data_IF_941035909990
#
_entry.id   IF_941035909990
#
_cell.length_a   1.000
_cell.length_b   1.000
_cell.length_c   1.000
_cell.angle_alpha   90.00
_cell.angle_beta   90.00
_cell.angle_gamma   90.00
#
_symmetry.space_group_name_H-M   'P 1'
#
loop_
_entity.id
_entity.type
_entity.pdbx_description
1 polymer ?
#
# COMPACT_ATOMS: atom_id res chain seq x y z
N UNK A 1 14.27 -9.44 7.28
CA UNK A 1 13.28 -9.65 6.46
C UNK A 1 12.09 -8.71 6.74
N UNK A 2 11.74 -8.50 7.87
CA UNK A 2 10.62 -7.17 8.46
C UNK A 2 11.21 -6.20 7.06
N UNK A 3 12.28 -5.47 7.86
CA UNK A 3 13.15 -4.65 7.11
C UNK A 3 12.75 -4.49 5.44
N UNK A 4 13.63 -5.36 4.94
CA UNK A 4 13.47 -5.54 3.78
C UNK A 4 12.39 -5.27 2.84
N UNK A 5 11.42 -6.41 3.26
CA UNK A 5 9.97 -6.31 2.82
C UNK A 5 9.05 -4.68 3.09
N UNK A 6 9.51 -4.51 4.16
CA UNK A 6 8.86 -2.91 4.30
C UNK A 6 9.03 -1.88 3.63
N UNK A 7 10.70 -2.06 2.81
CA UNK A 7 11.34 -0.89 2.60
C UNK A 7 11.25 -1.42 1.10
N UNK A 8 11.03 -2.43 0.58
CA UNK A 8 10.21 -2.87 -0.63
C UNK A 8 8.72 -2.68 -1.21
N UNK A 9 7.82 -2.61 -0.20
CA UNK A 9 6.64 -1.67 -0.24
C UNK A 9 6.67 -0.70 -0.19
N UNK A 10 7.61 0.14 0.52
CA UNK A 10 7.58 1.33 0.85
C UNK A 10 7.94 2.34 -0.37
N UNK A 11 8.80 1.24 -1.43
CA UNK A 11 9.72 1.83 -2.27
C UNK A 11 8.56 1.86 -3.88
N UNK A 12 8.19 2.72 -4.34
CA UNK A 12 7.26 3.13 -5.53
C UNK A 12 7.96 2.10 -6.86
N UNK A 13 9.31 1.95 -6.41
CA UNK A 13 10.05 1.23 -7.96
C UNK A 13 10.16 -0.59 -7.75
N UNK A 14 9.74 -0.83 -6.20
CA UNK A 14 9.42 -2.69 -5.89
C UNK A 14 8.18 -2.56 -5.93
N UNK A 15 7.09 -1.73 -5.13
CA UNK A 15 5.78 -2.14 -4.53
C UNK A 15 4.73 -2.68 -5.27
N UNK A 16 5.19 -2.35 -7.23
CA UNK A 16 4.47 -3.24 -7.77
C UNK A 16 3.04 -2.03 -8.42
N UNK A 17 3.57 -0.50 -8.18
CA UNK A 17 2.82 0.17 -8.45
C UNK A 17 2.02 0.85 -7.16
N UNK A 18 2.15 0.25 -6.20
CA UNK A 18 1.36 1.39 -5.09
C UNK A 18 1.97 2.73 -4.96
N UNK A 19 1.23 3.77 -4.49
CA UNK A 19 1.90 5.23 -4.58
C UNK A 19 2.89 5.26 -3.59
N UNK A 20 4.17 6.52 -3.74
CA UNK A 20 5.18 6.16 -3.28
C UNK A 20 5.05 6.86 -1.78
N UNK A 21 5.56 6.10 -0.84
CA UNK A 21 5.55 5.76 0.15
C UNK A 21 4.36 5.70 1.08
N UNK A 22 3.53 5.01 -0.02
CA UNK A 22 2.06 4.74 0.58
C UNK A 22 1.19 5.44 0.88
N UNK A 23 1.59 6.82 0.34
CA UNK A 23 0.73 7.78 0.11
C UNK A 23 -1.00 7.40 -0.29
N UNK A 24 -1.89 8.27 0.72
CA UNK A 24 -3.22 8.04 -0.11
C UNK A 24 -3.77 9.50 -1.27
N UNK A 25 -3.00 10.16 -0.73
CA UNK A 25 -3.32 11.80 -1.19
C UNK A 25 -2.38 11.91 -2.57
N UNK A 26 -1.96 13.08 -2.84
CA UNK A 26 -0.83 13.02 -3.66
C UNK A 26 0.51 12.87 -3.02
N UNK A 27 1.50 12.20 -3.43
CA UNK A 27 3.15 11.95 -3.61
C UNK A 27 3.76 13.54 -3.58
N UNK A 28 3.43 14.32 -4.15
CA UNK A 28 4.09 15.44 -3.54
C UNK A 28 3.73 15.91 -2.68
N UNK A 29 2.60 16.00 -2.16
CA UNK A 29 2.03 16.43 -0.51
C UNK A 29 2.51 15.45 0.76
N UNK A 30 2.32 14.49 0.58
CA UNK A 30 2.32 13.26 1.78
C UNK A 30 3.44 12.19 1.10
N UNK A 31 4.38 12.66 2.88
CA UNK A 31 5.05 11.24 2.73
C UNK A 31 5.04 10.38 3.70
N UNK A 32 3.85 9.78 3.95
CA UNK A 32 3.11 8.70 4.75
C UNK A 32 4.07 7.82 5.68
N UNK A 33 4.48 6.99 5.03
CA UNK A 33 5.46 6.03 5.39
C UNK A 33 6.90 5.92 5.50
N UNK A 34 7.64 7.02 5.35
CA UNK A 34 8.72 8.11 4.92
C UNK A 34 9.52 8.27 6.51
N UNK A 35 9.15 8.46 7.80
CA UNK A 35 8.91 8.27 8.89
C UNK A 35 9.25 6.28 9.48
N UNK A 36 8.40 5.99 8.65
CA UNK A 36 8.53 3.81 9.21
C UNK A 36 9.46 3.74 8.84
N UNK A 37 10.16 3.95 7.38
CA UNK A 37 11.28 3.58 6.97
C UNK A 37 12.46 3.82 7.66
N UNK A 38 12.70 5.03 7.83
CA UNK A 38 13.93 5.52 8.69
C UNK A 38 13.91 4.73 9.84
N UNK A 39 12.59 4.67 10.88
CA UNK A 39 12.38 3.91 12.03
C UNK A 39 12.96 2.43 11.68
N UNK A 40 12.33 2.12 10.87
CA UNK A 40 12.78 0.34 10.82
C UNK A 40 14.36 0.54 10.36
N UNK A 41 15.23 0.97 9.22
CA UNK A 41 16.32 1.14 9.57
C UNK A 41 17.20 1.31 10.54
N UNK A 42 16.69 2.22 12.06
CA UNK A 42 16.88 2.52 13.23
C UNK A 42 17.05 1.03 13.90
N UNK A 43 15.62 0.33 14.07
CA UNK A 43 15.54 -0.74 14.59
C UNK A 43 16.22 -1.71 14.26
N UNK A 44 16.65 -1.77 12.85
CA UNK A 44 17.05 -2.89 11.96
C UNK A 44 18.82 -2.74 12.76
N UNK A 45 19.25 -1.83 12.71
CA UNK A 45 20.90 -1.21 13.13
C UNK A 45 21.07 -1.97 14.30
N UNK A 46 19.79 -1.34 15.71
CA UNK A 46 20.05 -1.61 16.62
C UNK A 46 20.08 -3.07 17.11
N UNK A 47 19.04 -3.91 16.50
CA UNK A 47 18.96 -5.42 16.04
C UNK A 47 20.20 -5.93 15.65
N UNK A 48 20.71 -5.54 14.92
CA UNK A 48 22.17 -5.79 14.45
C UNK A 48 23.31 -5.74 15.49
N UNK A 49 23.50 -4.91 16.34
CA UNK A 49 24.14 -4.84 17.10
C UNK A 49 24.11 -5.38 18.56
N UNK A 50 22.84 -5.81 18.82
CA UNK A 50 22.09 -6.60 19.84
C UNK A 50 22.58 -8.29 19.67
N UNK A 51 22.47 -8.49 18.75
CA UNK A 51 22.63 -9.83 18.11
C UNK A 51 24.15 -10.36 18.35
N UNK A 52 25.08 -9.30 18.69
CA UNK A 52 26.43 -10.06 19.02
C UNK A 52 26.52 -10.63 20.32
N UNK A 53 27.06 -11.99 20.55
CA UNK A 53 27.34 -12.79 21.16
C UNK A 53 28.12 -12.52 22.31
N UNK A 54 27.52 -12.61 23.29
CA UNK A 54 28.19 -12.81 25.27
C UNK A 54 29.18 -13.19 25.56
N UNK A 55 28.94 -14.55 24.99
CA UNK A 55 30.34 -15.23 25.55
C UNK A 55 31.46 -15.77 25.25
N UNK A 56 32.10 -14.32 23.93
CA UNK A 56 33.25 -14.63 23.83
C UNK A 56 34.03 -13.28 24.60
N UNK A 57 33.26 -12.96 25.33
CA UNK A 57 33.73 -12.06 27.08
C UNK A 57 33.87 -12.24 28.36
N UNK A 58 33.79 -14.04 28.61
CA UNK A 58 34.05 -14.61 29.49
C UNK A 58 35.09 -14.12 29.95
N UNK A 59 35.13 -13.36 31.24
CA UNK A 59 36.03 -13.09 32.08
C UNK A 59 36.60 -14.61 33.45
N UNK A 60 38.15 -14.70 33.42
CA UNK A 60 38.30 -15.79 34.72
C UNK A 60 37.67 -15.00 36.12
N UNK A 61 36.37 -15.43 36.95
CA UNK A 61 36.68 -15.11 38.02
C UNK A 61 36.51 -15.71 38.90
N UNK A 62 36.22 -14.86 40.74
CA UNK A 62 36.46 -15.61 42.03
C UNK A 62 37.84 -16.55 41.89
N UNK A 63 39.23 -15.65 42.52
CA UNK A 63 40.08 -16.01 41.90
C UNK A 63 40.82 -17.26 41.21
N UNK A 64 40.04 -17.16 39.79
CA UNK A 64 40.84 -17.93 39.00
C UNK A 64 40.02 -19.64 39.25
N UNK A 65 39.01 -19.79 40.46
CA UNK A 65 38.28 -20.48 40.50
C UNK A 65 37.31 -21.22 39.37
N UNK A 66 36.53 -19.72 39.02
CA UNK A 66 35.31 -19.93 37.67
C UNK A 66 36.50 -19.24 36.45
N UNK A 67 37.26 -20.21 35.95
CA UNK A 67 37.77 -20.37 34.66
C UNK A 67 37.47 -19.93 33.42
N UNK A 68 35.79 -20.53 33.49
CA UNK A 68 34.29 -20.51 32.51
C UNK A 68 33.73 -20.05 33.31
N UNK A 69 32.85 -19.31 32.81
CA UNK A 69 31.33 -18.93 33.60
C UNK A 69 30.09 -18.80 32.19
N UNK A 70 28.94 -19.27 32.32
CA UNK A 70 27.74 -18.76 31.19
C UNK A 70 27.82 -17.72 30.59
N UNK A 71 28.14 -16.81 31.31
CA UNK A 71 27.32 -14.92 31.24
C UNK A 71 25.74 -15.47 30.77
N UNK A 72 25.12 -16.33 31.33
CA UNK A 72 23.35 -16.61 30.93
C UNK A 72 22.79 -15.42 30.76
N UNK A 73 22.53 -14.92 32.21
CA UNK A 73 21.54 -13.65 32.65
C UNK A 73 22.09 -12.63 31.93
N UNK A 74 22.90 -12.63 31.40
CA UNK A 74 23.48 -11.23 30.81
C UNK A 74 22.96 -11.67 29.60
N UNK A 75 23.13 -12.60 28.76
CA UNK A 75 23.30 -12.90 27.37
C UNK A 75 20.76 -13.21 27.26
N UNK A 76 20.54 -13.49 28.49
CA UNK A 76 19.03 -13.42 28.72
C UNK A 76 18.21 -12.03 28.52
N UNK A 77 19.29 -10.87 29.21
CA UNK A 77 18.84 -9.63 29.41
C UNK A 77 19.09 -8.98 27.99
N UNK A 78 19.81 -9.14 27.15
CA UNK A 78 20.04 -8.68 25.92
C UNK A 78 18.99 -9.19 25.06
N UNK A 79 19.16 -10.30 24.68
CA UNK A 79 17.96 -11.17 24.04
C UNK A 79 16.57 -10.59 24.77
N UNK A 80 16.13 -9.99 25.79
CA UNK A 80 15.31 -9.28 26.36
C UNK A 80 14.81 -8.01 25.15
N UNK A 81 15.91 -7.23 25.25
CA UNK A 81 15.91 -6.04 24.90
C UNK A 81 15.87 -6.18 23.62
N UNK A 82 16.31 -7.16 22.88
CA UNK A 82 16.43 -7.33 20.82
C UNK A 82 15.05 -7.64 21.10
N UNK A 83 14.42 -8.62 21.72
CA UNK A 83 12.90 -8.49 21.72
C UNK A 83 12.44 -7.18 21.88
N UNK A 84 12.10 -6.59 22.49
CA UNK A 84 11.54 -5.05 22.19
C UNK A 84 11.91 -4.35 20.79
N UNK A 85 12.68 -4.42 20.30
CA UNK A 85 13.20 -3.92 19.21
C UNK A 85 12.42 -4.45 18.06
N UNK A 86 12.20 -6.03 18.03
CA UNK A 86 11.45 -6.94 16.91
C UNK A 86 9.81 -6.26 17.09
N UNK A 87 9.81 -6.25 18.24
CA UNK A 87 8.33 -5.93 18.61
C UNK A 87 8.04 -3.94 17.66
N UNK A 88 9.08 -3.15 17.75
CA UNK A 88 8.76 -2.07 17.32
C UNK A 88 8.72 -2.44 15.68
N UNK A 89 9.28 -3.36 15.17
CA UNK A 89 9.62 -3.79 13.71
C UNK A 89 8.56 -4.07 12.84
N UNK A 90 8.10 -5.44 14.19
CA UNK A 90 7.32 -6.17 13.82
C UNK A 90 5.53 -4.88 13.27
N UNK A 91 5.41 -3.68 14.39
CA UNK A 91 4.04 -3.10 15.21
C UNK A 91 4.42 -2.27 13.51
N UNK A 92 5.26 -1.78 13.28
CA UNK A 92 5.85 -0.62 12.17
C UNK A 92 5.54 -1.46 10.59
N UNK A 93 5.75 -2.74 10.55
CA UNK A 93 5.59 -3.40 9.64
C UNK A 93 4.03 -3.74 9.13
N UNK A 94 3.73 -4.58 10.38
CA UNK A 94 1.92 -4.38 10.44
C UNK A 94 1.10 -3.49 9.74
N UNK A 95 1.79 -1.93 10.35
CA UNK A 95 1.11 -0.73 9.72
C UNK A 95 1.22 -0.61 8.12
N UNK A 96 2.69 -0.96 8.20
CA UNK A 96 2.63 -0.66 6.38
C UNK A 96 2.11 -1.62 5.53
N UNK A 97 1.65 -2.73 5.88
CA UNK A 97 0.65 -4.31 5.27
C UNK A 97 -0.39 -3.31 5.03
N UNK A 98 -0.44 -3.15 6.61
CA UNK A 98 -2.63 -2.86 6.59
C UNK A 98 -2.84 -1.40 5.38
N UNK A 99 -1.95 -0.30 5.37
CA UNK A 99 -1.99 0.52 4.58
C UNK A 99 -1.61 0.24 2.88
N UNK A 100 -0.78 -1.04 2.85
CA UNK A 100 -0.72 -0.99 1.59
C UNK A 100 -1.84 -1.86 0.69
N UNK A 101 -2.10 -2.72 1.75
CA UNK A 101 -3.26 -3.69 1.47
C UNK A 101 -4.69 -2.42 1.14
N UNK A 102 -4.94 -1.66 1.61
CA UNK A 102 -5.75 -0.61 1.51
C UNK A 102 -5.69 -0.01 0.03
N UNK A 103 -4.49 0.02 0.06
CA UNK A 103 -3.79 0.95 -1.77
C UNK A 103 -4.04 0.47 -2.81
N UNK A 104 -3.90 -1.10 -2.75
CA UNK A 104 -4.27 -2.29 -3.16
C UNK A 104 -6.09 -2.16 -3.89
N UNK A 105 -6.19 -2.31 -2.95
CA UNK A 105 -8.27 -2.32 -2.96
C UNK A 105 -8.64 -1.29 -3.88
N UNK A 106 -8.07 -0.16 -3.33
CA UNK A 106 -8.27 1.12 -4.20
C UNK A 106 -7.59 1.39 -5.89
N UNK A 107 -6.66 0.70 -6.14
CA UNK A 107 -6.25 0.44 -7.55
C UNK A 107 -7.41 -0.86 -8.18
N UNK A 108 -7.78 -1.70 -7.72
CA UNK A 108 -8.32 -2.73 -8.23
C UNK A 108 -9.94 -1.85 -8.19
N UNK A 109 -10.21 -1.27 -7.52
CA UNK A 109 -11.57 -0.89 -7.82
C UNK A 109 -11.86 0.69 -8.86
N UNK A 110 -10.45 0.78 -9.06
CA UNK A 110 -10.42 2.41 -10.00
C UNK A 110 -10.56 1.14 -11.38
N UNK A 111 -9.43 0.61 -11.16
CA UNK A 111 -9.47 0.19 -12.93
C UNK A 111 -10.63 -0.81 -13.53
N UNK A 112 -11.13 -1.54 -11.85
CA UNK A 112 -12.76 -2.23 -12.62
C UNK A 112 -13.68 -1.01 -13.19
N UNK A 113 -13.77 -0.01 -12.14
CA UNK A 113 -14.58 1.42 -12.15
C UNK A 113 -13.84 1.56 -13.97
N UNK A 114 -13.04 2.13 -14.24
CA UNK A 114 -12.12 2.44 -15.65
C UNK A 114 -13.14 1.39 -17.30
N UNK A 115 -12.45 0.00 -16.49
CA UNK A 115 -12.98 -0.54 -17.85
C UNK A 115 -14.57 -0.67 -17.71
N UNK A 116 -15.63 -0.95 -16.85
CA UNK A 116 -16.77 -0.41 -16.72
C UNK A 116 -17.11 0.95 -17.37
N UNK A 117 -17.08 1.93 -17.57
CA UNK A 117 -16.78 3.56 -18.12
C UNK A 117 -16.31 3.04 -19.79
N UNK A 118 -15.44 2.28 -20.21
CA UNK A 118 -14.67 1.72 -21.24
C UNK A 118 -15.62 0.85 -22.30
N UNK A 119 -16.72 0.05 -21.44
CA UNK A 119 -17.41 -0.63 -21.69
C UNK A 119 -18.91 0.24 -22.05
N UNK A 120 -19.29 1.34 -21.37
CA UNK A 120 -20.18 2.14 -21.83
C UNK A 120 -19.82 3.07 -22.95
N UNK A 121 -18.81 3.48 -23.69
CA UNK A 121 -18.04 4.15 -24.30
C UNK A 121 -18.59 4.44 -25.67
N UNK A 122 -19.09 5.09 -26.48
CA UNK A 122 -19.84 4.40 -27.31
C UNK A 122 -18.40 5.17 -28.45
N UNK A 123 -17.89 4.59 -28.97
CA UNK A 123 -16.45 4.43 -29.87
C UNK A 123 -16.79 5.18 -31.09
N UNK A 124 -17.96 4.91 -31.78
CA UNK A 124 -18.51 5.40 -33.04
C UNK A 124 -18.22 6.79 -32.61
N UNK A 125 -19.41 7.79 -31.40
CA UNK A 125 -19.37 9.10 -31.31
C UNK A 125 -18.11 9.49 -30.57
N UNK A 126 -17.23 8.90 -30.27
CA UNK A 126 -16.14 9.16 -29.05
C UNK A 126 -14.56 9.40 -30.22
N UNK A 127 -14.52 8.57 -31.24
CA UNK A 127 -13.53 8.30 -32.75
C UNK A 127 -13.58 8.00 -34.44
N UNK A 128 -15.17 7.94 -34.11
CA UNK A 128 -15.63 7.62 -35.81
C UNK A 128 -15.16 6.30 -35.98
N UNK A 129 -14.91 5.54 -35.08
CA UNK A 129 -14.24 3.88 -35.43
C UNK A 129 -15.32 2.89 -36.02
N UNK A 130 -14.86 2.63 -36.90
CA UNK A 130 -15.65 1.25 -37.60
C UNK A 130 -16.33 0.14 -36.43
N UNK A 131 -17.47 -0.53 -36.13
CA UNK A 131 -18.03 -1.16 -34.97
C UNK A 131 -17.20 -2.57 -35.35
N UNK A 132 -16.20 -2.75 -35.95
CA UNK A 132 -15.24 -3.56 -35.95
C UNK A 132 -14.27 -3.49 -35.18
N UNK A 133 -13.78 -2.64 -35.07
CA UNK A 133 -12.63 -1.49 -34.05
C UNK A 133 -12.96 -1.37 -32.52
N UNK A 134 -14.35 -1.59 -32.02
CA UNK A 134 -14.84 -0.98 -30.92
C UNK A 134 -14.18 -2.11 -29.88
N UNK A 135 -14.05 -3.27 -29.93
CA UNK A 135 -13.52 -4.37 -28.65
C UNK A 135 -12.14 -4.52 -29.05
N UNK A 136 -11.62 -3.98 -29.89
CA UNK A 136 -9.95 -3.87 -30.26
C UNK A 136 -9.37 -2.55 -29.43
N UNK A 137 -10.15 -2.04 -29.93
CA UNK A 137 -9.75 -0.23 -29.17
C UNK A 137 -9.86 -0.19 -27.93
N UNK A 138 -11.17 -1.19 -27.24
CA UNK A 138 -11.63 -1.49 -25.59
C UNK A 138 -10.27 -1.99 -25.28
N UNK A 139 -10.12 -3.16 -25.69
CA UNK A 139 -8.83 -3.90 -24.96
C UNK A 139 -7.49 -3.81 -24.95
N UNK A 140 -7.13 -2.78 -26.08
CA UNK A 140 -5.84 -2.25 -26.04
C UNK A 140 -5.82 -0.85 -25.17
N UNK A 141 -6.88 -0.14 -25.29
CA UNK A 141 -6.72 1.17 -24.15
C UNK A 141 -6.95 0.52 -22.81
N UNK A 142 -7.59 -0.73 -22.31
CA UNK A 142 -8.35 -0.52 -21.13
C UNK A 142 -6.70 -1.89 -20.65
N UNK A 143 -5.60 -2.27 -21.76
CA UNK A 143 -4.52 -2.83 -21.19
C UNK A 143 -3.65 -2.04 -21.51
N UNK A 144 -3.48 -0.64 -22.10
CA UNK A 144 -2.26 -0.10 -21.67
C UNK A 144 -2.65 1.30 -20.44
N UNK A 145 -3.95 1.23 -19.93
CA UNK A 145 -3.96 1.89 -18.64
C UNK A 145 -3.56 0.95 -17.57
N UNK A 146 -3.71 -0.30 -17.47
CA UNK A 146 -3.30 -1.22 -16.90
C UNK A 146 -1.77 -1.27 -16.49
N UNK A 147 -1.42 -1.51 -17.93
CA UNK A 147 0.18 -1.32 -17.65
C UNK A 147 0.92 0.20 -17.03
N UNK A 148 0.47 1.30 -17.80
CA UNK A 148 0.44 2.57 -17.01
C UNK A 148 1.12 3.18 -16.40
N UNK A 149 -0.57 2.05 -15.26
CA UNK A 149 -0.98 2.71 -13.87
C UNK A 149 -0.07 2.69 -12.72
N UNK A 150 0.76 1.15 -13.39
CA UNK A 150 1.61 0.58 -12.13
C UNK A 150 2.98 1.68 -12.19
N UNK A 151 3.36 1.87 -13.57
CA UNK A 151 4.79 2.85 -13.79
C UNK A 151 4.32 4.24 -13.21
N UNK A 152 3.41 4.76 -13.05
CA UNK A 152 3.10 6.45 -13.02
C UNK A 152 2.54 7.08 -12.02
N UNK A 153 3.31 5.38 -10.60
CA UNK A 153 2.40 5.56 -9.52
C UNK A 153 3.57 6.53 -8.40
N UNK A 154 4.55 7.79 -8.94
CA UNK A 154 5.28 8.84 -8.25
C UNK A 154 4.67 9.71 -8.52
N UNK A 155 4.27 9.99 -9.70
CA UNK A 155 3.45 11.21 -9.91
C UNK A 155 1.88 11.65 -9.43
N UNK A 156 1.53 12.82 -9.46
CA UNK A 156 0.03 13.10 -8.84
C UNK A 156 -0.67 12.92 -9.44
N UNK A 157 -2.19 13.04 -8.93
CA UNK A 157 -3.09 12.07 -9.62
C UNK A 157 -3.44 12.80 -11.09
N UNK A 158 -3.32 14.12 -10.90
CA UNK A 158 -3.68 15.01 -12.45
C UNK A 158 -2.40 14.62 -13.68
N UNK A 159 -1.10 14.48 -12.87
CA UNK A 159 -0.11 14.10 -13.93
C UNK A 159 -0.76 12.56 -14.30
N UNK A 160 -0.69 12.00 -13.50
CA UNK A 160 -0.94 10.20 -13.25
C UNK A 160 -1.46 10.06 -15.02
N UNK A 161 -2.72 10.77 -14.11
CA UNK A 161 -3.75 10.40 -15.64
C UNK A 161 -3.64 10.51 -16.63
N UNK A 162 -3.48 12.01 -17.23
CA UNK A 162 -2.53 12.48 -18.23
C UNK A 162 -1.91 11.73 -18.74
N UNK A 163 -0.64 11.76 -17.89
CA UNK A 163 0.97 10.61 -18.64
C UNK A 163 0.11 8.94 -19.39
N UNK A 164 -0.54 8.32 -18.61
CA UNK A 164 -1.53 7.09 -18.70
C UNK A 164 -2.48 7.89 -19.95
N UNK A 165 -3.69 8.56 -20.05
CA UNK A 165 -4.51 8.95 -21.16
C UNK A 165 -3.25 9.17 -22.20
N UNK A 166 -2.32 10.02 -22.52
CA UNK A 166 -1.45 10.39 -23.79
C UNK A 166 -1.20 9.07 -24.19
N UNK A 167 -0.28 8.18 -23.16
CA UNK A 167 -0.15 6.71 -23.70
C UNK A 167 -0.70 5.81 -24.56
N UNK A 168 -2.04 5.95 -24.65
CA UNK A 168 -2.60 5.25 -25.54
C UNK A 168 -2.95 5.66 -26.80
N UNK A 169 -2.51 6.99 -27.05
CA UNK A 169 -2.47 7.82 -28.23
C UNK A 169 -1.45 6.41 -29.40
N UNK A 170 -0.71 6.43 -29.37
CA UNK A 170 0.21 5.59 -30.20
C UNK A 170 -0.45 4.10 -30.25
N UNK A 171 -0.90 3.19 -29.54
CA UNK A 171 -1.89 2.13 -29.67
C UNK A 171 -3.46 2.27 -30.72
N UNK A 172 -4.00 3.33 -30.48
CA UNK A 172 -4.71 4.07 -31.34
C UNK A 172 -5.21 3.94 -32.45
N UNK A 173 -3.76 4.90 -32.95
CA UNK A 173 -3.23 4.79 -34.25
C UNK A 173 -2.87 4.60 -34.87
N UNK A 174 -1.70 3.07 -34.17
CA UNK A 174 -1.43 1.71 -34.89
C UNK A 174 -2.78 0.80 -35.08
N UNK A 175 -3.83 0.85 -34.57
CA UNK A 175 -5.37 -0.08 -34.67
C UNK A 175 -5.71 0.82 -36.02
N UNK A 176 -5.96 1.77 -36.37
CA UNK A 176 -6.71 2.59 -37.41
C UNK A 176 -5.89 2.31 -38.42
N UNK A 177 -4.72 2.18 -38.51
CA UNK A 177 -3.74 2.50 -39.31
C UNK A 177 -3.69 0.72 -40.28
N UNK A 178 -3.47 -0.02 -39.40
CA UNK A 178 -4.08 -1.33 -39.91
C UNK A 178 -5.30 -2.05 -39.97
N UNK A 179 -6.55 -1.10 -39.90
CA UNK A 179 -7.78 -1.52 -39.95
C UNK A 179 -7.86 -1.41 -41.72
N UNK A 180 -8.82 -2.44 -42.12
CA UNK A 180 -9.57 -2.25 -43.93
C UNK A 180 -10.23 -1.72 -43.93
N UNK A 181 -10.88 -0.71 -44.77
CA UNK A 181 -10.05 0.02 -45.41
C UNK A 181 -9.07 0.95 -44.79
N UNK A 182 -7.73 1.41 -44.78
CA UNK A 182 -7.00 2.43 -44.19
C UNK A 182 -7.51 3.87 -43.33
N UNK A 183 -8.25 3.55 -42.23
CA UNK A 183 -8.65 4.90 -41.87
C UNK A 183 -8.08 5.40 -40.86
N UNK A 184 -8.09 6.76 -41.28
CA UNK A 184 -7.41 7.99 -40.77
C UNK A 184 -8.09 8.90 -39.12
N UNK A 185 -7.10 8.52 -37.97
CA UNK A 185 -8.10 9.35 -37.08
C UNK A 185 -7.14 10.23 -37.13
N UNK A 186 -8.58 11.29 -37.10
CA UNK A 186 -8.58 12.41 -36.80
C UNK A 186 -7.70 13.31 -35.76
N UNK A 187 -6.40 14.15 -35.54
CA UNK A 187 -5.68 14.45 -34.54
C UNK A 187 -6.45 14.97 -33.29
N UNK A 188 -7.73 16.26 -33.98
CA UNK A 188 -8.06 16.49 -32.63
C UNK A 188 -9.43 15.44 -31.99
N UNK A 189 -9.95 14.79 -32.76
CA UNK A 189 -10.41 13.64 -31.76
C UNK A 189 -9.96 13.24 -31.15
N UNK A 190 -8.42 12.42 -31.27
CA UNK A 190 -7.53 12.22 -30.51
C UNK A 190 -7.58 12.64 -29.64
N UNK A 191 -7.33 13.69 -29.20
CA UNK A 191 -6.98 15.21 -27.99
C UNK A 191 -7.90 15.15 -27.13
N UNK A 192 -9.36 15.35 -28.35
CA UNK A 192 -10.61 15.67 -27.08
C UNK A 192 -11.14 14.01 -26.41
N UNK A 193 -10.17 13.29 -27.35
CA UNK A 193 -10.52 11.17 -26.39
C UNK A 193 -10.01 11.23 -25.19
N UNK A 194 -8.41 11.74 -25.49
CA UNK A 194 -7.44 11.44 -24.26
C UNK A 194 -7.88 12.25 -23.15
N UNK A 195 -8.21 13.90 -23.83
CA UNK A 195 -8.34 14.57 -22.57
C UNK A 195 -9.70 14.63 -21.83
N UNK A 196 -10.84 13.69 -22.21
CA UNK A 196 -11.91 13.01 -21.57
C UNK A 196 -11.86 11.94 -20.68
N UNK A 197 -10.91 10.65 -21.52
CA UNK A 197 -10.38 10.01 -20.69
C UNK A 197 -9.45 10.09 -19.34
N UNK A 198 -8.90 11.53 -19.42
CA UNK A 198 -8.02 11.60 -18.15
C UNK A 198 -8.97 12.30 -17.04
N UNK A 199 -9.68 13.47 -17.59
CA UNK A 199 -10.87 14.07 -16.67
C UNK A 199 -11.89 12.56 -15.94
N UNK A 200 -12.14 11.52 -16.60
CA UNK A 200 -12.59 10.52 -16.39
C UNK A 200 -12.18 9.53 -14.95
N UNK A 201 -10.94 9.15 -15.85
CA UNK A 201 -10.10 8.65 -14.84
C UNK A 201 -9.99 9.33 -13.25
N UNK A 202 -9.90 10.50 -13.18
CA UNK A 202 -9.99 11.28 -12.22
C UNK A 202 -10.59 11.07 -11.87
N UNK A 203 -11.80 11.45 -11.94
CA UNK A 203 -13.39 11.45 -11.62
C UNK A 203 -13.87 10.37 -10.65
N UNK A 204 -13.05 9.37 -11.43
CA UNK A 204 -13.59 7.78 -11.14
C UNK A 204 -12.68 7.32 -9.66
N UNK A 205 -11.37 8.25 -9.88
CA UNK A 205 -9.93 7.58 -8.92
C UNK A 205 -10.57 8.17 -7.61
N UNK A 206 -10.80 9.68 -7.36
CA UNK A 206 -11.59 10.48 -6.81
C UNK A 206 -12.66 10.06 -5.87
N UNK A 207 -13.59 9.32 -6.66
CA UNK A 207 -14.95 8.16 -6.24
C UNK A 207 -14.30 7.42 -5.22
N UNK A 208 -13.16 6.54 -6.14
CA UNK A 208 -13.40 5.04 -5.31
C UNK A 208 -12.45 5.78 -4.46
N UNK A 209 -11.50 6.44 -4.26
CA UNK A 209 -10.68 7.15 -2.83
C UNK A 209 -12.04 7.32 -2.16
N UNK A 210 -12.42 7.99 -1.84
CA UNK A 210 -13.37 8.78 -0.83
C UNK A 210 -14.69 7.34 -0.39
N UNK A 211 -14.86 6.81 -1.04
CA UNK A 211 -15.64 5.47 -0.64
C UNK A 211 -14.63 5.19 0.08
N UNK A 212 -13.49 4.61 -0.22
CA UNK A 212 -12.49 3.62 0.64
C UNK A 212 -12.15 4.49 1.57
N UNK A 213 -12.39 5.82 1.94
CA UNK A 213 -11.56 6.35 2.93
C UNK A 213 -12.87 6.23 4.09
N UNK A 214 -14.22 5.78 3.75
CA UNK A 214 -15.34 5.91 4.45
C UNK A 214 -15.59 4.74 4.86
N UNK A 215 -15.26 3.75 3.88
CA UNK A 215 -15.76 2.23 4.16
C UNK A 215 -14.68 1.25 3.62
N UNK A 216 -13.24 1.51 3.94
CA UNK A 216 -12.24 0.43 3.86
C UNK A 216 -12.27 -0.91 4.72
N UNK A 217 -12.77 -0.48 6.21
CA UNK A 217 -13.39 -1.49 6.80
C UNK A 217 -14.08 -3.07 6.24
N UNK A 218 -14.91 -2.78 5.54
CA UNK A 218 -15.74 -3.36 4.57
C UNK A 218 -15.71 -3.73 2.95
N UNK A 219 -15.07 -2.58 2.58
CA UNK A 219 -14.18 -3.36 1.42
C UNK A 219 -12.96 -3.84 1.54
N UNK A 220 -11.66 -3.54 1.96
CA UNK A 220 -10.61 -4.21 1.85
C UNK A 220 -10.89 -5.58 2.17
N UNK A 221 -11.97 -6.33 3.28
CA UNK A 221 -12.13 -7.42 3.95
C UNK A 221 -12.15 -8.01 2.47
N UNK A 222 -12.96 -7.55 1.07
CA UNK A 222 -13.47 -8.85 0.35
C UNK A 222 -12.48 -9.16 -0.30
N UNK A 223 -11.57 -8.70 -0.82
CA UNK A 223 -10.53 -9.03 -1.62
C UNK A 223 -8.99 -9.63 -0.46
N UNK A 224 -9.44 -10.28 0.71
CA UNK A 224 -8.50 -10.70 2.07
C UNK A 224 -8.95 -11.86 2.14
N UNK A 225 -7.84 -13.20 1.97
CA UNK A 225 -8.02 -14.47 2.46
C UNK A 225 -8.44 -14.12 4.35
N UNK A 226 -8.32 -15.69 4.59
CA UNK A 226 -9.02 -15.74 5.96
C UNK A 226 -8.13 -15.08 6.67
N UNK A 227 -6.77 -15.56 6.75
CA UNK A 227 -5.48 -15.23 7.71
C UNK A 227 -5.45 -13.61 7.65
N UNK A 228 -5.18 -13.46 6.77
CA UNK A 228 -5.41 -11.94 6.60
C UNK A 228 -6.40 -11.26 6.35
N UNK A 229 -7.61 -11.05 6.08
CA UNK A 229 -8.92 -10.53 6.67
C UNK A 229 -8.81 -10.89 8.44
N UNK A 230 -8.46 -11.79 9.44
CA UNK A 230 -8.52 -12.07 10.68
C UNK A 230 -7.58 -10.62 11.30
N UNK A 231 -6.29 -10.46 10.73
CA UNK A 231 -5.04 -9.89 11.44
C UNK A 231 -5.47 -8.15 11.03
N UNK A 232 -6.24 -8.04 9.59
CA UNK A 232 -6.21 -6.88 8.84
C UNK A 232 -7.60 -6.01 9.82
N UNK A 233 -8.57 -6.82 10.16
CA UNK A 233 -9.72 -6.40 11.19
C UNK A 233 -9.35 -6.50 12.33
N UNK A 234 -8.28 -6.92 13.41
CA UNK A 234 -7.67 -7.03 14.12
C UNK A 234 -7.13 -5.45 14.47
N UNK A 235 -6.23 -4.70 13.52
CA UNK A 235 -5.84 -3.85 13.17
C UNK A 235 -6.58 -2.38 13.12
N UNK A 236 -7.63 -2.70 12.16
CA UNK A 236 -8.26 -1.77 11.40
C UNK A 236 -9.87 -1.49 12.37
N UNK A 237 -10.30 -2.88 12.65
CA UNK A 237 -11.76 -2.88 13.36
C UNK A 237 -11.14 -3.07 14.78
N UNK A 238 -10.80 -3.67 15.58
CA UNK A 238 -10.73 -4.08 16.82
C UNK A 238 -9.57 -2.72 17.16
N UNK A 239 -8.60 -2.43 17.05
CA UNK A 239 -7.67 -1.35 17.70
C UNK A 239 -7.64 0.12 16.80
N UNK A 240 -8.85 0.10 16.20
CA UNK A 240 -9.29 1.09 15.53
C UNK A 240 -8.62 2.27 14.88
N UNK A 241 -7.43 1.67 14.47
CA UNK A 241 -6.23 2.22 13.82
C UNK A 241 -6.65 2.22 11.88
N UNK A 242 -7.30 3.68 11.59
CA UNK A 242 -7.99 3.60 10.40
C UNK A 242 -6.90 3.88 9.55
N UNK A 243 -7.34 3.66 7.26
CA UNK A 243 -6.45 4.34 7.06
C UNK A 243 -6.05 5.78 7.23
N UNK A 244 -4.72 5.92 6.56
CA UNK A 244 -4.34 6.85 6.70
C UNK A 244 -4.16 7.76 5.69
N UNK A 245 -5.18 8.99 5.69
CA UNK A 245 -5.29 9.78 4.80
C UNK A 245 -4.70 10.84 3.94
N UNK A 246 -3.40 10.64 4.70
CA UNK A 246 -2.35 11.70 4.43
C UNK A 246 -2.11 12.94 5.31
N UNK A 247 -1.67 14.18 5.01
CA UNK A 247 -1.49 15.24 5.31
C UNK A 247 -2.57 16.02 6.19
N UNK A 248 -3.68 15.77 5.70
CA UNK A 248 -4.97 16.11 6.67
C UNK A 248 -5.24 15.52 8.03
N UNK A 249 -4.68 14.30 8.32
CA UNK A 249 -4.74 14.18 9.30
C UNK A 249 -3.03 14.25 10.19
N UNK A 250 -2.54 14.93 9.85
CA UNK A 250 -1.23 15.87 10.58
C UNK A 250 -1.97 16.44 12.02
N UNK A 251 -1.38 16.33 13.19
CA UNK A 251 -1.99 17.50 13.89
C UNK A 251 -1.89 18.79 13.70
N UNK A 252 -0.49 18.91 13.46
CA UNK A 252 -0.35 20.79 12.94
C UNK A 252 -0.64 21.13 11.54
N UNK A 253 -1.25 20.47 10.90
CA UNK A 253 -1.87 21.14 9.31
C UNK A 253 -2.48 21.70 9.96
N UNK A 254 -3.25 22.80 9.22
CA UNK A 254 -4.66 23.69 8.93
C UNK A 254 -5.31 22.73 7.93
N UNK A 255 -6.33 23.06 8.58
CA UNK A 255 -7.60 22.18 8.10
C UNK A 255 -8.57 23.32 6.72
N UNK A 256 -8.69 23.10 5.62
CA UNK A 256 -9.46 23.83 4.50
C UNK A 256 -10.68 23.52 5.00
N UNK A 257 -11.50 24.72 5.14
CA UNK A 257 -12.51 24.56 5.20
C UNK A 257 -13.84 23.57 4.46
N UNK A 258 -14.20 22.96 5.63
CA UNK A 258 -15.16 21.99 4.74
C UNK A 258 -14.41 20.52 4.57
N UNK A 259 -13.26 20.00 5.21
CA UNK A 259 -12.40 18.57 5.55
C UNK A 259 -13.40 18.28 6.31
N UNK A 260 -13.77 17.24 6.99
CA UNK A 260 -14.29 16.30 8.01
C UNK A 260 -12.95 15.26 8.46
N UNK A 261 -12.40 15.61 9.32
CA UNK A 261 -11.25 14.70 9.90
C UNK A 261 -11.65 14.27 11.33
N UNK A 262 -11.35 13.47 11.60
CA UNK A 262 -11.68 13.02 13.38
C UNK A 262 -10.45 13.31 13.97
N UNK A 263 -11.34 14.05 15.62
CA UNK A 263 -10.77 14.49 16.15
C UNK A 263 -10.61 13.66 17.64
N UNK A 264 -9.76 13.62 18.49
CA UNK A 264 -8.18 14.22 18.54
C UNK A 264 -7.11 13.55 16.94
N UNK A 265 -6.59 14.65 16.15
CA UNK A 265 -6.04 14.35 14.92
C UNK A 265 -4.96 13.51 15.89
N UNK A 266 -4.43 12.61 15.40
CA UNK A 266 -3.40 11.71 15.35
C UNK A 266 -1.72 11.51 14.58
N UNK A 267 -0.72 11.69 15.01
CA UNK A 267 0.31 11.60 14.21
C UNK A 267 0.56 9.86 13.84
N UNK A 268 1.36 9.02 13.06
CA UNK A 268 2.06 8.31 12.43
C UNK A 268 2.35 7.55 13.50
N UNK A 269 3.14 7.91 14.42
CA UNK A 269 3.53 7.56 15.58
C UNK A 269 2.71 6.80 16.49
N UNK A 270 1.91 7.88 16.96
CA UNK A 270 0.63 7.38 17.75
C UNK A 270 -0.08 6.53 17.45
N UNK A 271 -0.61 6.18 15.91
CA UNK A 271 -1.31 5.26 15.73
C UNK A 271 -0.91 3.93 15.31
N UNK A 272 0.84 3.83 15.24
CA UNK A 272 1.83 2.54 15.37
C UNK A 272 1.70 2.26 16.78
N UNK A 273 1.84 3.06 17.87
CA UNK A 273 1.96 3.02 19.59
C UNK A 273 0.66 1.75 19.31
N UNK A 274 -0.32 2.61 19.38
CA UNK A 274 -1.85 1.32 19.56
C UNK A 274 -1.31 -0.24 19.27
N UNK A 275 -0.76 -0.07 17.98
CA UNK A 275 -0.49 -1.74 17.49
C UNK A 275 0.42 -1.99 18.53
N UNK A 276 1.53 -1.59 19.05
CA UNK A 276 3.07 -2.10 19.58
C UNK A 276 2.00 -2.84 21.25
N UNK A 277 1.15 -1.76 21.66
CA UNK A 277 0.77 -2.18 23.06
C UNK A 277 0.01 -3.34 22.63
N UNK A 278 -0.95 -3.33 22.12
CA UNK A 278 -1.63 -4.40 21.99
C UNK A 278 -1.03 -5.92 20.97
N UNK A 279 0.34 -5.87 20.52
CA UNK A 279 1.08 -6.92 20.46
C UNK A 279 1.63 -7.37 21.57
N UNK A 280 2.23 -6.16 22.24
CA UNK A 280 3.31 -6.57 23.92
C UNK A 280 2.26 -6.94 24.85
N UNK A 281 0.70 -6.96 25.11
CA UNK A 281 -0.41 -7.10 26.07
C UNK A 281 -0.60 -8.84 25.72
N UNK A 282 -0.31 -9.32 24.37
CA UNK A 282 -0.42 -10.57 23.94
C UNK A 282 -2.09 -10.81 22.76
N UNK A 283 -2.79 -9.69 23.01
CA UNK A 283 -3.90 -9.82 22.15
C UNK A 283 -3.56 -9.94 20.12
N UNK A 284 -2.91 -9.06 20.12
CA UNK A 284 -1.77 -10.03 18.58
C UNK A 284 -1.56 -11.51 19.25
N UNK A 285 -0.98 -11.90 19.58
CA UNK A 285 -0.57 -13.33 20.12
C UNK A 285 -2.07 -14.30 19.83
N UNK A 286 -3.21 -13.79 20.45
CA UNK A 286 -4.46 -14.35 21.03
C UNK A 286 -4.91 -14.34 18.77
N UNK A 287 -4.70 -13.23 18.29
CA UNK A 287 -5.01 -13.49 16.77
C UNK A 287 -4.59 -14.25 15.99
N UNK A 288 -3.06 -14.81 16.22
CA UNK A 288 -2.50 -15.78 15.36
C UNK A 288 -2.99 -16.77 15.68
N UNK A 289 -3.15 -17.05 16.53
CA UNK A 289 -3.53 -18.76 17.86
C UNK A 289 -4.68 -18.93 17.08
N UNK A 290 -5.41 -18.09 16.97
CA UNK A 290 -7.37 -18.33 16.42
C UNK A 290 -6.51 -18.40 14.71
N UNK A 291 -5.91 -17.91 14.50
CA UNK A 291 -5.22 -18.10 12.80
C UNK A 291 -4.96 -19.31 12.64
N UNK A 292 -4.01 -19.96 13.06
CA UNK A 292 -3.60 -21.52 12.87
C UNK A 292 -4.47 -22.15 13.88
N UNK A 293 -5.14 -21.80 14.99
CA UNK A 293 -6.11 -22.64 14.72
C UNK A 293 -7.51 -23.31 13.65
N UNK A 294 -7.40 -22.22 13.04
CA UNK A 294 -8.75 -21.82 12.06
C UNK A 294 -7.87 -23.02 10.44
N UNK A 295 -6.76 -22.79 10.42
CA UNK A 295 -6.02 -23.56 9.81
C UNK A 295 -5.87 -25.01 9.59
N UNK A 296 -5.65 -25.55 10.75
CA UNK A 296 -5.56 -26.82 11.02
C UNK A 296 -6.52 -27.62 11.32
N UNK A 297 -7.82 -26.81 11.20
CA UNK A 297 -9.05 -27.05 11.10
C UNK A 297 -9.84 -27.59 10.02
N UNK A 298 -9.50 -26.70 8.65
CA UNK A 298 -9.51 -26.89 7.22
C UNK A 298 -8.39 -27.75 6.81
N UNK A 299 -7.53 -28.25 7.21
CA UNK A 299 -6.62 -29.43 6.59
C UNK A 299 -6.88 -31.07 7.21
N UNK A 300 -8.08 -30.60 8.05
CA UNK A 300 -8.55 -31.92 8.12
C UNK A 300 -10.23 -32.31 7.74
N UNK A 301 -10.25 -31.50 7.33
CA UNK A 301 -11.94 -31.85 6.42
C UNK A 301 -11.56 -32.15 5.29
#
# INVERSE_FOLDING_TARGET
MLFSQATEIINPMLNGGLPANLCADDPSLSFTCKGIDINMASYQSELGFLANPVGNHVQSAEMHNQAINSLALISSRYTFQALDTIYLMATAHLFVLCQALDLCVLQIEFLQSVEAELERLDWSTSMQAPKELHNILKDAVSTRIKSMWTTTNTADLDQRCKITADADILDIVNIFAEAPPCTSVESTRLVEFTTKLQAQMQTQYERSRQSLFDKHQTITLEFLGNAAKRMYNFVRGDLGVKLHRGLIEHPTQSLLAGIKVDEPRRNIGSRVSVIYEALRDGRGSAVLMAIAEESLRETKA
#
